data_IF_575331462162
#
_entry.id   IF_575331462162
#
_cell.length_a   1.000
_cell.length_b   1.000
_cell.length_c   1.000
_cell.angle_alpha   90.00
_cell.angle_beta   90.00
_cell.angle_gamma   90.00
#
_symmetry.space_group_name_H-M   'P 1'
#
loop_
_entity.id
_entity.type
_entity.pdbx_description
1 polymer ?
#
# COMPACT_ATOMS: atom_id res chain seq x y z
N UNK A 1 -16.39 -11.46 4.13
CA UNK A 1 -15.63 -10.06 4.26
C UNK A 1 -15.08 -9.02 3.41
N UNK A 2 -15.76 -7.91 3.42
CA UNK A 2 -15.36 -6.82 2.37
C UNK A 2 -14.36 -6.07 2.19
N UNK A 3 -13.17 -5.55 2.19
CA UNK A 3 -12.38 -4.57 2.38
C UNK A 3 -12.32 -4.11 1.10
N UNK A 4 -12.45 -2.39 1.15
CA UNK A 4 -13.17 -1.11 0.54
C UNK A 4 -11.25 -0.92 0.37
N UNK A 5 -11.32 -0.51 -1.31
CA UNK A 5 -10.21 0.14 -1.63
C UNK A 5 -9.52 1.13 -0.50
N UNK A 6 -10.62 1.97 -0.62
CA UNK A 6 -9.97 3.30 -0.21
C UNK A 6 -9.40 3.14 1.40
N UNK A 7 -9.63 1.73 1.90
CA UNK A 7 -9.69 1.58 3.20
C UNK A 7 -8.19 1.07 3.47
N UNK A 8 -7.56 -0.03 2.14
CA UNK A 8 -6.87 -0.50 2.10
C UNK A 8 -5.41 0.58 1.51
N UNK A 9 -5.90 1.91 0.81
CA UNK A 9 -5.15 2.02 -0.01
C UNK A 9 -4.55 3.68 1.34
N UNK A 10 -5.44 3.67 2.51
CA UNK A 10 -5.04 4.82 3.54
C UNK A 10 -4.18 3.63 4.39
N UNK A 11 -3.96 2.29 4.41
CA UNK A 11 -3.56 1.63 5.12
C UNK A 11 -2.03 1.72 4.85
N UNK A 12 -2.10 1.12 3.09
CA UNK A 12 -0.75 1.69 2.66
C UNK A 12 0.14 3.08 2.65
N UNK A 13 -0.70 4.47 2.99
CA UNK A 13 -0.38 5.55 2.86
C UNK A 13 0.46 5.98 4.76
N UNK A 14 -0.26 4.98 5.38
CA UNK A 14 0.38 4.85 6.65
C UNK A 14 1.67 4.28 7.16
N UNK A 15 1.27 2.95 6.85
CA UNK A 15 2.68 2.17 6.75
C UNK A 15 3.77 2.70 6.38
N UNK A 16 3.79 3.58 5.20
CA UNK A 16 4.51 3.92 4.06
C UNK A 16 5.00 5.07 4.32
N UNK A 17 4.58 5.69 5.01
CA UNK A 17 4.72 7.24 6.25
C UNK A 17 5.67 6.71 7.38
N UNK A 18 5.39 5.64 7.90
CA UNK A 18 6.25 5.18 9.01
C UNK A 18 8.04 4.63 8.54
N UNK A 19 7.95 4.27 7.70
CA UNK A 19 9.22 4.06 7.22
C UNK A 19 9.87 4.82 6.62
N UNK A 20 9.40 6.00 5.86
CA UNK A 20 9.70 6.71 5.18
C UNK A 20 8.75 8.79 5.07
N UNK A 21 9.22 8.65 6.27
CA UNK A 21 8.52 9.67 7.34
C UNK A 21 9.63 11.29 6.27
N UNK A 22 8.45 11.96 5.93
CA UNK A 22 8.45 13.62 5.45
C UNK A 22 8.66 12.89 4.05
N UNK A 23 8.46 12.11 3.22
CA UNK A 23 8.45 11.96 2.02
C UNK A 23 7.33 11.79 1.44
N UNK A 24 7.10 12.87 0.31
CA UNK A 24 5.59 13.50 0.01
C UNK A 24 5.38 12.20 -1.08
N UNK A 25 4.01 12.11 -1.32
CA UNK A 25 3.85 10.79 -1.79
C UNK A 25 2.92 11.62 -3.58
N UNK A 26 3.73 11.60 -4.15
CA UNK A 26 2.82 11.93 -5.49
C UNK A 26 1.93 11.18 -5.86
N UNK A 27 2.63 9.95 -5.96
CA UNK A 27 1.20 8.83 -6.79
C UNK A 27 1.77 7.60 -6.40
N UNK A 28 0.66 6.95 -5.88
CA UNK A 28 0.44 5.76 -5.24
C UNK A 28 -0.38 4.51 -6.12
N UNK A 29 0.09 3.22 -6.56
CA UNK A 29 -0.50 2.09 -7.11
C UNK A 29 -1.12 1.64 -5.97
N UNK A 30 -1.98 0.40 -6.44
CA UNK A 30 -2.62 -0.64 -5.38
C UNK A 30 -2.84 -2.17 -6.14
N UNK A 31 -2.31 -3.50 -5.49
CA UNK A 31 -2.52 -4.09 -6.51
C UNK A 31 -3.16 -4.82 -5.17
N UNK A 32 -4.13 -5.84 -5.65
CA UNK A 32 -4.35 -6.39 -4.25
C UNK A 32 -4.60 -7.82 -5.61
N UNK A 33 -3.76 -9.10 -4.36
CA UNK A 33 -4.05 -10.38 -4.40
C UNK A 33 -4.63 -11.24 -3.80
N UNK A 34 -5.88 -11.37 -4.05
CA UNK A 34 -6.58 -12.14 -3.65
C UNK A 34 -6.07 -13.75 -3.27
N UNK A 35 -5.20 -14.74 -3.93
CA UNK A 35 -4.52 -15.70 -3.79
C UNK A 35 -3.89 -15.42 -2.28
N UNK A 36 -3.14 -14.30 -2.16
CA UNK A 36 -2.40 -14.16 -0.72
C UNK A 36 -3.02 -13.64 0.71
N UNK A 37 -4.01 -13.01 0.28
CA UNK A 37 -4.75 -12.16 1.08
C UNK A 37 -4.27 -11.09 1.30
N UNK A 38 -3.53 -10.15 0.16
CA UNK A 38 -2.34 -9.04 0.64
C UNK A 38 -2.57 -8.18 -0.76
N UNK A 39 -2.04 -7.28 -0.16
CA UNK A 39 -2.01 -5.85 -1.13
C UNK A 39 -0.71 -5.20 -1.31
N UNK A 40 -0.32 -5.05 -2.59
CA UNK A 40 1.05 -4.55 -2.95
C UNK A 40 0.64 -2.99 -3.21
N UNK A 41 1.32 -1.54 -2.92
CA UNK A 41 1.74 -0.86 -3.29
C UNK A 41 3.21 -0.43 -3.80
N UNK A 42 2.79 0.26 -4.88
CA UNK A 42 4.01 1.24 -5.42
C UNK A 42 3.81 2.64 -5.15
N UNK A 43 4.77 3.34 -4.92
CA UNK A 43 4.90 4.73 -4.43
C UNK A 43 5.87 5.51 -5.10
N UNK A 44 5.14 6.69 -6.02
CA UNK A 44 6.09 7.57 -6.45
C UNK A 44 6.89 6.70 -7.88
N UNK A 45 6.22 4.99 -8.29
CA UNK A 45 6.89 4.53 -9.64
C UNK A 45 7.92 3.66 -8.66
N UNK A 46 8.02 3.18 -7.47
CA UNK A 46 8.73 2.44 -7.05
C UNK A 46 7.85 1.46 -5.79
N UNK A 47 8.25 0.11 -6.37
CA UNK A 47 8.11 -0.89 -5.17
C UNK A 47 8.86 -1.74 -4.71
N UNK A 48 8.05 -2.39 -3.53
CA UNK A 48 9.72 -2.97 -2.69
C UNK A 48 8.48 -4.15 -2.13
N UNK A 49 9.15 -4.95 -1.64
CA UNK A 49 8.23 -6.77 -1.33
C UNK A 49 8.28 -6.13 0.12
N UNK A 50 8.61 -5.10 0.49
CA UNK A 50 8.19 -4.48 1.86
C UNK A 50 7.03 -3.73 1.91
N UNK A 51 6.20 -3.58 0.52
CA UNK A 51 5.07 -2.19 0.56
C UNK A 51 4.12 -3.30 0.33
N UNK A 52 3.73 -3.79 1.52
CA UNK A 52 2.68 -4.94 1.16
C UNK A 52 1.72 -4.61 2.90
N UNK A 53 0.42 -4.79 1.91
CA UNK A 53 -0.42 -4.95 3.69
C UNK A 53 -1.14 -6.04 3.71
N UNK A 54 -1.71 -7.44 4.67
CA UNK A 54 -2.28 -8.24 5.05
C UNK A 54 -3.61 -7.81 5.22
N UNK A 55 -4.16 -8.28 4.13
CA UNK A 55 -5.68 -8.38 4.41
C UNK A 55 -6.61 -9.29 5.04
#
# INVERSE_FOLDING_TARGET
>A
RQVAAKDVLAQAEKAYAKTHPGTVIKSMELYISPEQNAAYYVVNGEGSDDFRIDL
#
